data_IF_313513020085
#
_entry.id   IF_313513020085
#
_cell.length_a   1.000
_cell.length_b   1.000
_cell.length_c   1.000
_cell.angle_alpha   90.00
_cell.angle_beta   90.00
_cell.angle_gamma   90.00
#
_symmetry.space_group_name_H-M   'P 1'
#
loop_
_entity.id
_entity.type
_entity.pdbx_description
1 polymer ?
#
# COMPACT_ATOMS: atom_id res chain seq x y z
N UNK A 1 31.85 -46.92 -20.57
CA UNK A 1 32.48 -45.90 -19.98
C UNK A 1 32.86 -44.26 -19.86
N UNK A 2 32.21 -43.96 -19.88
CA UNK A 2 32.51 -42.42 -19.51
C UNK A 2 32.55 -41.98 -18.36
N UNK A 3 33.40 -40.97 -17.93
CA UNK A 3 33.77 -40.71 -16.46
C UNK A 3 32.74 -39.64 -16.37
N UNK A 4 31.95 -39.59 -14.68
CA UNK A 4 31.02 -39.07 -14.45
C UNK A 4 32.00 -37.69 -13.72
N UNK A 5 31.39 -36.62 -13.72
CA UNK A 5 32.34 -35.15 -13.83
C UNK A 5 30.95 -35.14 -12.56
N UNK A 6 31.35 -35.18 -11.14
CA UNK A 6 30.32 -34.23 -10.36
C UNK A 6 30.22 -32.90 -10.56
N UNK A 7 29.32 -32.51 -10.78
CA UNK A 7 28.98 -30.92 -11.12
C UNK A 7 28.28 -30.40 -9.61
N UNK A 8 29.16 -30.00 -8.40
CA UNK A 8 28.82 -29.32 -7.05
C UNK A 8 28.55 -27.79 -7.42
N UNK A 9 28.27 -27.08 -7.92
CA UNK A 9 27.85 -25.68 -7.48
C UNK A 9 27.16 -25.74 -6.78
N UNK A 10 28.26 -25.32 -5.61
CA UNK A 10 27.94 -24.76 -4.22
C UNK A 10 26.75 -23.52 -4.77
N UNK A 11 25.75 -23.42 -4.84
CA UNK A 11 24.61 -22.10 -4.91
C UNK A 11 25.24 -21.23 -3.48
N UNK A 12 26.26 -20.26 -4.06
CA UNK A 12 26.60 -19.16 -3.65
C UNK A 12 25.07 -18.46 -3.24
N UNK A 13 24.75 -18.58 -1.52
CA UNK A 13 23.77 -17.42 -1.44
C UNK A 13 24.21 -16.28 -1.83
N UNK A 14 23.19 -15.20 -2.18
CA UNK A 14 23.27 -13.58 -2.22
C UNK A 14 23.50 -13.36 -1.41
N UNK A 15 25.01 -12.51 -1.36
CA UNK A 15 25.43 -11.46 -0.19
C UNK A 15 24.22 -10.46 0.00
N UNK A 16 23.64 -10.54 1.41
CA UNK A 16 22.17 -9.59 1.69
C UNK A 16 22.67 -8.19 1.10
N UNK A 17 22.05 -7.27 0.29
CA UNK A 17 22.18 -6.44 0.31
C UNK A 17 21.94 -5.31 1.11
N UNK A 18 23.19 -4.20 1.76
CA UNK A 18 23.23 -3.36 2.50
C UNK A 18 22.34 -1.89 1.89
N UNK A 19 21.38 -1.31 2.63
CA UNK A 19 21.11 -1.71 4.11
C UNK A 19 19.91 -2.60 3.85
N UNK A 20 20.09 -3.15 5.39
CA UNK A 20 19.71 -4.66 6.13
C UNK A 20 18.28 -4.66 6.15
N UNK A 21 18.10 -3.23 6.78
CA UNK A 21 16.24 -3.40 7.50
C UNK A 21 15.69 -2.02 6.86
N UNK A 22 14.44 -2.31 6.00
CA UNK A 22 13.71 -0.95 5.30
C UNK A 22 13.81 0.18 6.65
N UNK A 23 13.35 1.71 6.37
CA UNK A 23 13.02 3.03 6.61
C UNK A 23 13.06 3.58 6.26
N UNK A 24 13.06 4.95 6.59
CA UNK A 24 12.94 6.52 6.23
C UNK A 24 14.55 6.74 5.65
N UNK A 25 14.90 6.53 4.94
CA UNK A 25 16.61 6.99 4.19
C UNK A 25 16.57 7.27 2.98
N UNK A 26 17.89 7.55 2.55
CA UNK A 26 18.69 7.75 1.22
C UNK A 26 19.91 7.42 1.30
N UNK A 27 19.80 5.99 0.57
CA UNK A 27 21.58 5.59 0.44
C UNK A 27 22.76 6.73 -0.28
N UNK A 28 23.79 6.87 0.28
CA UNK A 28 24.98 7.55 -0.51
C UNK A 28 25.99 6.74 -0.85
N UNK A 29 26.74 6.85 -0.66
CA UNK A 29 28.17 5.74 -1.45
C UNK A 29 28.04 4.80 0.06
N UNK A 30 28.19 3.26 -0.19
CA UNK A 30 28.34 2.65 0.95
C UNK A 30 29.70 2.26 1.49
N UNK A 31 30.82 3.11 0.99
CA UNK A 31 32.02 3.10 1.44
C UNK A 31 32.11 3.97 2.11
N UNK A 32 31.63 4.87 2.22
CA UNK A 32 31.46 6.43 3.31
C UNK A 32 31.58 6.40 4.60
N UNK A 33 32.17 7.00 5.43
CA UNK A 33 32.04 6.94 6.89
C UNK A 33 31.30 7.34 7.79
N UNK A 34 30.37 8.56 7.09
CA UNK A 34 29.43 9.26 7.75
C UNK A 34 27.84 8.86 7.70
N UNK A 35 27.65 8.36 8.57
CA UNK A 35 25.79 8.30 8.57
C UNK A 35 25.29 9.32 9.10
N UNK A 36 24.40 10.01 8.78
CA UNK A 36 23.42 11.40 9.25
C UNK A 36 22.25 10.80 9.35
N UNK A 37 21.59 11.22 10.44
CA UNK A 37 20.53 11.20 11.21
C UNK A 37 19.76 12.76 11.06
N UNK A 38 18.52 13.19 10.72
CA UNK A 38 18.45 14.45 10.17
C UNK A 38 16.64 13.97 11.34
N UNK A 39 16.75 13.19 12.13
CA UNK A 39 15.73 13.26 13.05
C UNK A 39 14.13 13.83 12.62
N UNK A 40 13.23 14.91 13.02
CA UNK A 40 12.11 15.05 11.91
C UNK A 40 12.42 15.83 11.31
N UNK A 41 13.39 16.74 10.85
CA UNK A 41 14.15 17.29 9.88
C UNK A 41 13.74 16.55 8.44
N UNK A 42 12.69 16.37 7.52
CA UNK A 42 12.75 15.52 6.68
C UNK A 42 13.22 16.35 5.70
N UNK A 43 13.22 17.73 5.29
CA UNK A 43 13.53 18.52 4.58
C UNK A 43 15.31 18.23 4.34
N UNK A 44 16.03 17.56 5.45
CA UNK A 44 17.39 17.79 4.88
C UNK A 44 18.12 16.22 4.46
N UNK A 45 16.90 15.20 4.08
CA UNK A 45 17.19 13.81 4.21
C UNK A 45 17.99 13.65 2.43
N UNK A 46 17.13 14.34 1.78
CA UNK A 46 17.73 13.98 0.46
C UNK A 46 19.04 14.60 0.20
N UNK A 47 19.10 16.04 0.54
CA UNK A 47 20.61 16.55 0.41
C UNK A 47 21.59 16.26 1.17
N UNK A 48 21.64 15.92 2.28
CA UNK A 48 22.74 15.40 3.20
C UNK A 48 22.78 14.16 2.45
N UNK A 49 22.30 12.96 2.65
CA UNK A 49 22.26 11.63 2.02
C UNK A 49 23.18 11.92 0.43
N UNK A 50 22.96 12.93 -0.37
CA UNK A 50 23.89 13.16 -1.84
C UNK A 50 25.03 13.58 -1.36
N UNK A 51 25.31 14.57 -0.18
CA UNK A 51 26.75 14.70 0.22
C UNK A 51 28.11 13.74 -0.10
N UNK A 52 29.35 14.34 -0.64
CA UNK A 52 30.66 13.44 -0.73
C UNK A 52 30.72 12.86 0.61
N UNK A 53 30.97 11.67 0.99
CA UNK A 53 31.19 11.21 2.52
C UNK A 53 30.13 10.67 3.21
N UNK A 54 28.80 10.51 2.94
CA UNK A 54 27.75 10.08 3.42
C UNK A 54 27.54 8.89 3.02
N UNK A 55 27.60 7.73 3.82
CA UNK A 55 26.87 6.41 3.36
C UNK A 55 25.10 5.77 3.11
N UNK A 56 24.82 6.86 4.61
CA UNK A 56 23.19 6.67 4.71
C UNK A 56 22.92 8.01 5.09
N UNK A 57 21.90 8.53 4.85
CA UNK A 57 20.66 9.90 5.40
C UNK A 57 19.72 9.32 5.97
N UNK A 58 19.00 9.95 6.58
CA UNK A 58 17.86 9.15 7.63
C UNK A 58 16.99 10.19 8.25
N UNK A 59 15.85 9.79 8.51
CA UNK A 59 14.94 10.30 9.47
C UNK A 59 14.82 9.48 11.02
N UNK A 60 14.60 9.64 12.23
CA UNK A 60 14.10 9.06 13.00
C UNK A 60 13.25 9.35 13.81
N UNK A 61 11.75 9.28 14.17
CA UNK A 61 10.75 9.61 14.55
C UNK A 61 10.48 9.17 16.59
N UNK A 62 11.21 7.90 16.79
CA UNK A 62 10.58 7.25 18.21
C UNK A 62 12.06 6.61 18.29
N UNK A 63 12.40 6.88 20.18
CA UNK A 63 13.43 6.39 20.70
C UNK A 63 13.36 4.65 20.98
N UNK A 64 12.84 3.89 20.15
CA UNK A 64 13.22 2.52 20.42
C UNK A 64 13.08 1.82 19.28
N UNK A 65 12.11 1.68 18.71
CA UNK A 65 11.99 0.71 17.19
C UNK A 65 12.73 1.43 16.27
N UNK A 66 12.86 3.18 15.95
CA UNK A 66 13.56 3.84 15.21
C UNK A 66 15.27 3.34 15.23
N UNK A 67 15.59 3.82 17.04
CA UNK A 67 17.11 3.38 17.23
C UNK A 67 17.23 2.01 16.83
N UNK A 68 16.98 1.30 16.90
CA UNK A 68 16.88 -0.44 16.62
C UNK A 68 17.38 -0.54 14.57
N UNK A 69 16.86 0.00 14.33
CA UNK A 69 16.88 0.38 12.70
C UNK A 69 18.03 0.79 12.30
N UNK A 70 18.46 2.15 13.21
CA UNK A 70 20.17 2.63 13.22
C UNK A 70 20.92 1.98 13.39
N UNK A 71 20.96 1.16 14.51
CA UNK A 71 21.66 -0.07 15.29
C UNK A 71 22.29 -1.03 14.39
N UNK A 72 21.10 -1.63 13.58
CA UNK A 72 20.95 -2.70 12.86
C UNK A 72 21.66 -1.99 11.37
N UNK A 73 21.44 -1.20 10.77
CA UNK A 73 21.87 -1.17 9.79
C UNK A 73 23.22 -0.35 9.38
N UNK A 74 23.74 0.49 10.94
CA UNK A 74 25.26 0.87 10.74
C UNK A 74 25.88 -0.30 11.42
N UNK A 75 25.90 -1.17 12.26
CA UNK A 75 26.47 -2.54 12.31
C UNK A 75 26.90 -3.44 11.65
N UNK A 76 26.00 -3.38 10.08
CA UNK A 76 26.10 -4.40 8.96
C UNK A 76 27.31 -3.37 7.84
N UNK A 77 27.32 -2.50 8.00
CA UNK A 77 28.08 -1.87 6.97
C UNK A 77 29.15 -1.29 8.11
N UNK A 78 30.82 -1.97 8.14
CA UNK A 78 31.84 -0.99 9.04
C UNK A 78 32.46 0.09 8.49
N UNK A 79 32.05 0.52 7.52
CA UNK A 79 32.52 1.85 6.74
C UNK A 79 31.96 2.78 7.59
N UNK A 80 30.87 2.55 7.98
CA UNK A 80 30.69 3.79 8.80
C UNK A 80 31.13 3.77 10.37
N UNK A 81 31.79 4.77 10.43
CA UNK A 81 32.41 5.42 11.56
C UNK A 81 31.86 6.76 12.21
N UNK A 82 31.37 7.66 11.59
CA UNK A 82 30.37 8.24 12.24
C UNK A 82 29.14 8.29 11.96
N UNK A 83 28.12 8.88 13.51
CA UNK A 83 26.66 8.88 13.52
C UNK A 83 26.60 10.72 13.62
N UNK A 84 26.14 11.36 13.22
CA UNK A 84 26.16 12.97 13.28
C UNK A 84 24.69 13.10 12.97
N UNK A 85 23.95 13.49 14.19
CA UNK A 85 22.69 13.69 14.83
C UNK A 85 22.63 15.66 14.39
N UNK A 86 21.31 15.66 13.57
CA UNK A 86 21.02 17.35 13.17
C UNK A 86 19.62 16.97 12.97
N UNK A 87 19.11 18.44 12.95
CA UNK A 87 17.78 18.21 12.41
C UNK A 87 16.77 18.64 13.69
N UNK A 88 15.33 18.85 13.59
CA UNK A 88 14.46 18.90 14.86
C UNK A 88 14.43 18.25 15.81
N UNK A 89 14.54 18.00 16.92
CA UNK A 89 14.30 16.76 17.92
C UNK A 89 12.39 16.72 18.27
N UNK A 90 12.23 15.61 18.48
CA UNK A 90 11.06 15.32 18.89
C UNK A 90 10.88 15.59 20.28
N UNK A 91 9.48 16.51 20.55
CA UNK A 91 9.65 16.97 21.94
C UNK A 91 8.81 16.00 22.92
N UNK A 92 8.22 14.30 22.53
CA UNK A 92 7.37 13.64 23.35
C UNK A 92 8.82 12.39 22.90
N UNK A 93 8.88 12.15 22.15
CA UNK A 93 10.14 11.17 21.72
C UNK A 93 11.44 11.20 21.89
N UNK A 94 11.97 12.22 21.91
CA UNK A 94 13.13 12.73 22.29
C UNK A 94 14.20 11.78 21.46
N UNK A 95 14.35 10.90 19.97
CA UNK A 95 15.19 10.04 19.80
C UNK A 95 16.82 10.68 19.37
N UNK A 96 16.68 11.84 19.23
CA UNK A 96 18.42 12.04 19.26
C UNK A 96 18.96 11.98 20.98
N UNK A 97 18.23 12.73 21.43
CA UNK A 97 19.08 12.46 22.95
C UNK A 97 18.61 11.20 23.45
N UNK A 98 18.30 9.91 22.73
CA UNK A 98 17.94 8.76 23.06
C UNK A 98 19.67 8.35 22.68
N UNK A 99 19.62 8.42 21.74
CA UNK A 99 20.55 7.98 20.49
C UNK A 99 21.97 8.78 21.86
N UNK A 100 22.06 9.56 21.82
CA UNK A 100 23.21 10.07 22.46
C UNK A 100 23.67 9.35 23.87
N UNK A 101 22.58 9.14 25.24
CA UNK A 101 22.03 8.33 25.68
C UNK A 101 22.62 6.68 26.12
N UNK A 102 22.23 6.42 24.50
CA UNK A 102 22.37 5.19 24.02
C UNK A 102 24.05 4.84 23.91
N UNK A 103 24.46 5.95 23.48
CA UNK A 103 26.11 5.56 23.31
C UNK A 103 26.73 5.53 24.52
N UNK A 104 26.64 6.57 25.33
CA UNK A 104 27.04 7.16 26.55
C UNK A 104 27.09 5.64 27.24
N UNK A 105 25.85 5.32 27.60
CA UNK A 105 25.51 4.89 28.97
C UNK A 105 24.71 3.01 28.79
N UNK A 106 24.69 2.74 27.46
CA UNK A 106 24.31 1.89 26.97
C UNK A 106 22.53 1.62 27.55
N UNK A 107 22.24 0.29 27.74
CA UNK A 107 21.33 -0.40 28.00
C UNK A 107 21.12 -0.64 29.60
N UNK A 108 19.92 -0.67 30.33
CA UNK A 108 19.98 -1.84 31.63
C UNK A 108 19.54 -2.99 31.27
N UNK A 109 19.03 -3.87 32.24
CA UNK A 109 18.53 -5.15 32.55
C UNK A 109 17.20 -5.47 32.37
N UNK A 110 16.50 -4.24 31.55
CA UNK A 110 15.34 -4.15 31.41
C UNK A 110 15.16 -4.29 29.21
N UNK A 111 16.30 -3.70 29.03
CA UNK A 111 16.79 -2.97 27.81
C UNK A 111 16.54 -1.61 27.56
N UNK A 112 16.15 -0.87 29.06
CA UNK A 112 15.81 0.44 28.75
C UNK A 112 17.37 0.90 28.16
N UNK A 113 17.52 2.46 27.64
CA UNK A 113 18.26 3.31 27.45
C UNK A 113 18.55 3.81 29.10
N UNK A 114 20.16 3.78 29.27
CA UNK A 114 20.00 4.60 30.51
C UNK A 114 20.15 6.24 30.35
N UNK A 115 19.38 6.82 31.19
CA UNK A 115 19.72 8.11 30.93
C UNK A 115 19.25 8.88 29.65
N UNK A 116 17.98 8.27 28.88
CA UNK A 116 17.08 8.26 28.37
C UNK A 116 15.83 9.04 28.54
N UNK A 117 15.38 10.22 28.15
CA UNK A 117 14.33 10.81 28.39
C UNK A 117 13.07 10.77 27.57
N UNK A 118 13.48 10.46 26.19
CA UNK A 118 12.41 9.70 25.27
C UNK A 118 11.31 9.26 26.15
N UNK A 119 10.29 9.40 25.11
CA UNK A 119 9.18 7.96 25.62
C UNK A 119 9.13 6.63 25.29
N UNK A 120 9.19 6.17 26.36
CA UNK A 120 9.68 4.43 25.89
C UNK A 120 10.78 3.97 24.99
N UNK A 121 12.42 4.46 25.81
CA UNK A 121 13.55 4.13 25.07
C UNK A 121 13.85 3.27 25.41
N UNK A 122 13.44 1.75 24.80
CA UNK A 122 13.30 0.38 25.48
C UNK A 122 13.73 -0.11 23.86
N UNK A 123 14.65 -1.10 23.45
CA UNK A 123 15.07 -1.90 22.89
C UNK A 123 15.07 -3.33 23.02
N UNK A 124 13.74 -4.13 22.26
CA UNK A 124 13.75 -4.71 22.70
C UNK A 124 14.17 -6.10 21.21
N UNK A 125 14.54 -5.63 20.33
CA UNK A 125 14.71 -6.39 19.28
C UNK A 125 16.13 -6.80 18.98
N UNK A 126 17.40 -5.64 19.23
CA UNK A 126 18.71 -5.82 19.41
C UNK A 126 19.11 -6.73 20.48
N UNK A 127 20.64 -7.18 20.32
CA UNK A 127 20.78 -7.43 21.25
C UNK A 127 22.02 -6.92 21.93
N UNK A 128 22.22 -7.05 23.13
CA UNK A 128 22.98 -6.52 23.77
C UNK A 128 24.67 -6.72 23.57
N UNK A 129 24.90 -7.45 22.21
CA UNK A 129 26.29 -7.65 22.11
C UNK A 129 26.51 -6.60 20.58
N UNK A 130 24.99 -6.30 19.56
CA UNK A 130 24.63 -5.81 18.39
C UNK A 130 24.85 -3.89 19.00
N UNK A 131 24.37 -3.82 20.53
CA UNK A 131 24.53 -2.39 21.29
C UNK A 131 25.93 -2.24 21.32
N UNK A 132 26.65 -2.83 22.07
CA UNK A 132 28.28 -2.98 22.27
C UNK A 132 28.97 -2.68 21.03
N UNK A 133 28.62 -3.51 20.09
CA UNK A 133 29.16 -3.52 18.80
C UNK A 133 28.83 -2.19 17.99
N UNK A 134 28.03 -1.56 17.91
CA UNK A 134 27.39 -0.15 17.78
C UNK A 134 28.26 1.16 18.51
N UNK A 135 28.44 0.45 19.86
CA UNK A 135 28.82 1.42 20.59
C UNK A 135 30.33 2.37 20.30
N UNK A 136 31.04 1.18 20.04
CA UNK A 136 32.44 0.75 19.53
C UNK A 136 32.75 1.01 18.28
N UNK A 137 31.79 1.17 17.32
CA UNK A 137 31.90 1.15 15.73
C UNK A 137 31.26 3.04 15.54
N UNK A 138 30.66 3.56 15.88
CA UNK A 138 30.62 4.86 15.94
C UNK A 138 31.19 6.17 16.66
N UNK A 139 31.86 7.03 16.44
CA UNK A 139 31.60 8.05 16.87
C UNK A 139 30.20 8.70 16.91
N UNK A 140 29.33 9.10 17.83
CA UNK A 140 28.38 9.84 17.77
C UNK A 140 28.49 11.88 18.01
N UNK A 141 28.35 12.55 17.02
CA UNK A 141 28.18 14.23 16.83
C UNK A 141 26.89 14.91 16.73
N UNK A 142 26.84 15.11 18.08
CA UNK A 142 25.94 15.16 18.71
C UNK A 142 25.73 17.01 18.08
N UNK A 143 24.97 17.19 16.74
CA UNK A 143 24.51 18.53 16.63
C UNK A 143 22.47 18.73 16.13
N UNK A 144 22.64 18.38 17.02
CA UNK A 144 20.85 18.71 17.49
C UNK A 144 20.56 19.66 17.32
N UNK A 145 19.34 20.28 16.00
CA UNK A 145 18.88 21.65 16.69
C UNK A 145 19.01 22.16 14.86
N UNK A 146 20.58 21.53 14.53
CA UNK A 146 21.23 22.38 13.41
C UNK A 146 20.66 21.99 11.65
N UNK A 147 20.09 23.03 11.16
CA UNK A 147 19.68 22.73 9.92
C UNK A 147 19.88 23.18 8.88
N UNK A 148 21.07 23.99 9.33
CA UNK A 148 22.00 25.16 7.68
C UNK A 148 22.54 23.80 7.01
N UNK A 149 22.04 23.74 5.90
CA UNK A 149 22.78 22.69 4.99
C UNK A 149 24.44 23.14 4.63
N UNK A 150 25.01 24.54 4.73
CA UNK A 150 25.78 24.70 4.53
C UNK A 150 26.69 24.37 5.27
N UNK A 151 26.51 24.29 6.81
CA UNK A 151 27.03 24.50 8.12
C UNK A 151 27.38 22.68 8.35
N UNK A 152 26.41 21.82 8.24
CA UNK A 152 25.97 20.42 8.42
C UNK A 152 26.99 20.03 6.66
N UNK A 153 27.16 20.42 6.14
CA UNK A 153 28.24 20.04 4.58
C UNK A 153 29.54 20.25 4.98
N UNK A 154 30.02 21.08 5.84
CA UNK A 154 31.04 21.22 6.26
C UNK A 154 32.03 20.33 6.88
N UNK A 155 30.42 20.45 8.24
CA UNK A 155 30.88 19.55 9.03
C UNK A 155 31.21 17.75 8.85
N UNK A 156 29.95 17.40 7.50
CA UNK A 156 30.43 16.37 7.38
C UNK A 156 31.63 15.77 6.53
N UNK A 157 32.13 16.81 5.65
CA UNK A 157 33.48 16.79 5.30
C UNK A 157 34.52 16.64 6.22
N UNK A 158 34.89 17.28 7.05
CA UNK A 158 35.12 17.55 8.46
C UNK A 158 35.32 15.82 9.13
N UNK A 159 34.74 15.31 8.93
CA UNK A 159 34.12 13.72 9.67
C UNK A 159 34.62 12.72 8.57
N UNK A 160 34.37 13.07 7.49
CA UNK A 160 34.81 12.34 5.82
C UNK A 160 36.21 12.19 6.03
N UNK A 161 36.95 13.17 6.38
CA UNK A 161 38.60 13.49 6.00
C UNK A 161 39.55 12.69 7.71
N UNK A 162 38.42 13.07 8.03
CA UNK A 162 38.97 12.26 9.89
C UNK A 162 38.71 10.57 10.05
N UNK A 163 38.41 9.87 8.83
CA UNK A 163 37.84 8.48 8.83
C UNK A 163 38.97 8.06 8.87
N UNK A 164 38.99 6.85 10.48
CA UNK A 164 39.97 5.54 10.41
C UNK A 164 39.89 4.65 10.05
N UNK A 165 39.12 4.64 8.46
CA UNK A 165 38.91 3.71 7.89
C UNK A 165 38.33 2.44 8.31
N UNK A 166 37.64 1.65 7.90
CA UNK A 166 36.51 -0.01 8.45
C UNK A 166 36.60 0.02 9.72
N UNK A 167 35.52 -0.38 10.32
CA UNK A 167 36.27 -1.07 11.65
C UNK A 167 36.53 -2.31 11.77
N UNK A 168 37.75 -2.67 12.22
CA UNK A 168 38.17 -3.90 12.24
C UNK A 168 37.26 -4.91 13.35
N UNK A 169 36.55 -3.88 14.30
CA UNK A 169 36.08 -5.16 15.65
C UNK A 169 34.58 -5.71 15.20
N UNK A 170 34.40 -6.16 13.75
CA UNK A 170 33.12 -7.06 13.02
C UNK A 170 33.43 -8.25 14.17
N UNK A 171 32.42 -8.71 14.76
CA UNK A 171 32.72 -9.96 14.94
C UNK A 171 33.28 -11.05 14.72
N UNK A 172 34.61 -11.65 14.73
CA UNK A 172 35.07 -12.71 14.48
C UNK A 172 34.94 -13.83 15.12
N UNK A 173 33.54 -14.62 14.72
CA UNK A 173 33.37 -16.10 15.07
C UNK A 173 32.70 -16.45 14.13
N UNK A 174 33.37 -17.70 13.34
CA UNK A 174 32.36 -17.99 12.48
C UNK A 174 31.24 -17.53 11.40
N UNK A 175 32.23 -16.69 10.21
CA UNK A 175 32.48 -16.66 8.89
C UNK A 175 31.31 -16.23 8.56
N UNK A 176 30.33 -15.88 9.36
CA UNK A 176 29.14 -15.02 8.71
C UNK A 176 29.01 -13.78 9.76
N UNK A 177 28.74 -12.79 8.79
CA UNK A 177 28.31 -11.72 9.30
C UNK A 177 27.05 -11.85 10.14
N UNK A 178 27.49 -11.03 11.33
CA UNK A 178 26.78 -10.69 12.62
C UNK A 178 24.77 -9.96 11.85
N UNK A 179 25.03 -9.49 10.50
CA UNK A 179 23.90 -9.06 9.83
C UNK A 179 23.08 -10.39 9.91
N UNK A 180 21.81 -9.96 10.44
CA UNK A 180 20.72 -10.96 9.90
C UNK A 180 20.56 -11.71 10.22
N UNK A 181 21.13 -11.84 12.01
CA UNK A 181 19.98 -12.55 13.20
C UNK A 181 19.05 -11.36 13.62
N UNK A 182 18.46 -10.66 12.42
CA UNK A 182 17.33 -9.98 13.11
C UNK A 182 16.02 -10.83 14.12
N UNK A 183 16.21 -10.88 14.74
CA UNK A 183 14.16 -11.04 14.90
C UNK A 183 13.60 -10.31 14.39
N UNK A 184 12.57 -10.78 13.47
CA UNK A 184 11.74 -9.91 12.65
C UNK A 184 11.01 -10.38 13.46
N UNK A 185 10.19 -9.12 13.53
CA UNK A 185 9.56 -8.48 14.51
C UNK A 185 8.00 -9.87 13.84
N UNK A 186 7.96 -11.15 14.46
CA UNK A 186 6.89 -12.59 13.95
C UNK A 186 5.62 -11.26 14.27
N UNK A 187 4.39 -10.89 12.70
CA UNK A 187 3.23 -10.54 13.18
C UNK A 187 2.49 -11.56 12.56
N UNK A 188 1.72 -11.70 14.27
CA UNK A 188 0.35 -12.76 13.98
C UNK A 188 -0.32 -12.25 12.79
N UNK A 189 -0.58 -13.22 11.69
CA UNK A 189 -1.31 -12.55 10.44
C UNK A 189 -2.90 -13.05 10.28
N UNK A 190 -3.78 -11.67 10.06
CA UNK A 190 -5.25 -11.42 10.31
C UNK A 190 -5.92 -11.26 8.65
N UNK A 191 -6.53 -11.92 8.92
CA UNK A 191 -7.24 -11.70 7.39
C UNK A 191 -8.14 -10.22 7.29
N UNK A 192 -8.32 -9.68 6.32
CA UNK A 192 -9.19 -8.80 5.97
C UNK A 192 -10.72 -9.25 5.88
N UNK A 193 -11.85 -8.47 6.75
CA UNK A 193 -12.89 -9.16 6.65
C UNK A 193 -13.56 -8.20 8.33
N UNK A 194 -14.59 -8.34 8.28
CA UNK A 194 -16.28 -8.23 9.06
C UNK A 194 -17.03 -7.76 8.59
N UNK A 195 -18.36 -7.53 9.38
CA UNK A 195 -19.42 -7.59 8.88
C UNK A 195 -19.49 -6.30 9.10
N UNK A 196 -19.94 -5.23 7.89
CA UNK A 196 -20.01 -3.88 8.44
C UNK A 196 -21.84 -3.70 8.72
N UNK A 197 -21.97 -3.51 10.23
CA UNK A 197 -23.18 -3.25 11.04
C UNK A 197 -24.07 -2.47 9.89
N UNK A 198 -24.78 -2.56 9.17
CA UNK A 198 -25.70 -1.47 8.43
C UNK A 198 -25.95 -0.45 9.19
N UNK A 199 -25.80 1.11 8.59
CA UNK A 199 -25.89 2.22 9.21
C UNK A 199 -26.99 2.77 9.57
N UNK A 200 -27.84 2.01 9.47
CA UNK A 200 -29.24 2.05 9.97
C UNK A 200 -29.14 2.11 11.43
N UNK A 201 -28.37 0.89 11.84
CA UNK A 201 -28.37 0.98 13.35
C UNK A 201 -27.46 1.59 14.19
N UNK A 202 -27.22 2.50 14.11
CA UNK A 202 -26.23 2.98 15.58
C UNK A 202 -27.54 3.73 16.40
N UNK A 203 -27.59 3.00 17.31
CA UNK A 203 -28.94 3.76 18.12
C UNK A 203 -29.12 5.15 18.25
N UNK A 204 -27.58 6.04 18.43
CA UNK A 204 -27.82 7.44 18.67
C UNK A 204 -28.21 7.89 17.39
N UNK A 205 -28.72 7.53 15.82
CA UNK A 205 -28.79 8.32 14.55
C UNK A 205 -27.98 7.79 13.71
N UNK A 206 -28.34 8.60 12.27
CA UNK A 206 -26.94 8.76 11.82
C UNK A 206 -26.72 9.62 11.19
N UNK A 207 -25.93 9.42 10.04
CA UNK A 207 -24.94 11.23 9.71
C UNK A 207 -24.67 11.25 8.25
N UNK A 208 -25.48 12.74 7.36
CA UNK A 208 -26.02 13.12 6.38
C UNK A 208 -24.31 14.03 6.33
N UNK A 209 -23.28 13.19 5.24
CA UNK A 209 -21.77 14.86 4.99
C UNK A 209 -22.10 15.41 3.85
N UNK A 210 -21.80 16.49 3.68
CA UNK A 210 -21.70 17.41 2.59
C UNK A 210 -21.13 18.45 2.41
N UNK A 211 -20.81 19.42 1.67
CA UNK A 211 -19.87 19.82 1.05
C UNK A 211 -19.89 21.17 1.10
N UNK A 212 -19.72 22.75 2.18
CA UNK A 212 -19.76 24.08 1.15
C UNK A 212 -18.66 24.48 0.83
N UNK A 213 -18.33 24.35 -0.69
CA UNK A 213 -17.07 24.49 -0.95
C UNK A 213 -16.65 25.85 -1.45
N UNK A 214 -17.96 26.98 -1.20
CA UNK A 214 -17.67 28.36 -1.12
C UNK A 214 -16.58 28.43 0.39
N UNK A 215 -17.21 28.71 1.21
CA UNK A 215 -16.54 28.43 2.51
C UNK A 215 -15.35 27.38 2.62
N UNK A 216 -14.80 26.48 2.14
CA UNK A 216 -14.26 25.44 2.14
C UNK A 216 -14.24 24.19 3.47
N UNK A 217 -15.69 23.95 3.64
CA UNK A 217 -16.37 23.49 4.67
C UNK A 217 -17.04 22.54 4.72
N UNK A 218 -16.94 21.08 5.65
CA UNK A 218 -17.59 20.17 5.46
C UNK A 218 -18.29 20.55 6.13
N UNK A 219 -19.85 19.82 6.13
CA UNK A 219 -21.07 20.20 6.35
C UNK A 219 -21.36 18.99 6.79
N UNK A 220 -21.64 18.63 8.34
CA UNK A 220 -22.16 16.95 8.65
C UNK A 220 -23.74 17.54 9.75
N UNK A 221 -24.31 16.25 9.20
CA UNK A 221 -25.46 16.61 10.00
C UNK A 221 -25.97 15.80 10.49
N UNK A 222 -26.75 15.60 11.69
CA UNK A 222 -26.73 14.32 12.89
C UNK A 222 -28.39 13.63 12.64
N UNK A 223 -29.16 12.86 12.23
CA UNK A 223 -30.38 13.13 12.66
C UNK A 223 -30.84 11.72 13.67
N UNK A 224 -31.62 11.68 14.41
CA UNK A 224 -31.84 10.85 15.11
C UNK A 224 -33.03 9.62 14.94
N UNK A 225 -32.90 8.53 15.51
CA UNK A 225 -33.77 7.27 14.54
C UNK A 225 -35.01 7.40 14.03
N UNK A 226 -35.37 8.36 14.44
CA UNK A 226 -36.76 8.78 14.07
C UNK A 226 -36.80 9.83 12.93
N UNK A 227 -35.39 10.17 12.57
CA UNK A 227 -35.20 11.39 11.68
C UNK A 227 -35.19 12.71 11.64
N UNK A 228 -35.36 12.96 13.45
CA UNK A 228 -35.39 14.41 13.61
C UNK A 228 -34.01 14.67 13.88
N UNK A 229 -34.08 15.85 13.05
CA UNK A 229 -32.53 16.86 12.67
C UNK A 229 -31.63 17.17 14.13
N UNK A 230 -30.75 16.85 14.96
CA UNK A 230 -30.39 16.74 15.65
C UNK A 230 -29.21 17.92 16.13
N UNK A 231 -28.48 17.30 15.39
CA UNK A 231 -26.82 18.48 15.39
C UNK A 231 -26.08 18.66 14.07
N UNK A 232 -25.59 19.87 13.99
CA UNK A 232 -25.32 20.49 12.86
C UNK A 232 -24.00 20.61 13.43
N UNK A 233 -22.54 20.18 12.48
CA UNK A 233 -21.36 20.23 12.88
C UNK A 233 -20.59 20.80 11.38
N UNK A 234 -20.08 21.90 11.66
CA UNK A 234 -19.13 22.48 10.35
C UNK A 234 -17.31 22.07 10.71
N UNK A 235 -16.49 21.76 9.76
CA UNK A 235 -15.18 21.66 10.02
C UNK A 235 -14.46 21.71 8.59
N UNK A 236 -13.39 21.93 8.76
CA UNK A 236 -12.64 21.68 7.38
C UNK A 236 -11.21 20.51 7.24
N UNK A 237 -11.43 19.89 8.96
CA UNK A 237 -10.81 18.60 8.75
C UNK A 237 -11.21 17.35 9.59
N UNK A 238 -11.20 16.52 8.52
CA UNK A 238 -12.04 14.89 9.27
C UNK A 238 -11.51 14.71 10.48
N UNK A 239 -10.10 14.80 11.02
CA UNK A 239 -9.94 14.60 12.62
C UNK A 239 -10.57 15.03 13.48
N UNK A 240 -10.70 16.55 13.43
CA UNK A 240 -11.17 17.55 14.31
C UNK A 240 -12.83 17.45 14.19
N UNK A 241 -13.30 16.78 13.06
CA UNK A 241 -14.89 16.33 13.21
C UNK A 241 -14.96 15.07 14.08
N UNK A 242 -14.52 14.11 13.93
CA UNK A 242 -14.65 12.50 14.32
C UNK A 242 -14.02 12.96 16.11
N UNK A 243 -13.41 14.06 16.01
CA UNK A 243 -13.16 13.84 17.49
C UNK A 243 -14.10 14.44 18.50
N UNK A 244 -14.68 16.08 17.77
CA UNK A 244 -16.04 16.31 18.03
C UNK A 244 -17.58 15.61 18.37
N UNK A 245 -17.72 14.71 17.10
CA UNK A 245 -18.62 13.59 17.57
C UNK A 245 -18.42 12.86 18.57
N UNK A 246 -17.19 11.97 19.16
CA UNK A 246 -16.39 11.40 20.27
C UNK A 246 -17.28 12.19 21.11
N UNK A 247 -16.83 13.44 21.58
CA UNK A 247 -16.58 14.32 22.57
C UNK A 247 -18.04 14.20 23.16
N UNK A 248 -18.77 14.54 22.10
CA UNK A 248 -20.48 14.56 22.41
C UNK A 248 -21.15 13.50 22.65
N UNK A 249 -20.30 12.13 22.55
CA UNK A 249 -20.88 11.13 22.61
C UNK A 249 -21.99 10.67 21.41
N UNK A 250 -21.61 11.09 20.28
CA UNK A 250 -22.88 10.95 19.12
C UNK A 250 -22.62 9.47 18.79
N UNK A 251 -22.08 8.91 18.83
CA UNK A 251 -21.08 7.72 18.17
C UNK A 251 -20.86 7.11 19.28
N UNK A 252 -21.85 5.20 18.57
CA UNK A 252 -21.74 4.34 20.05
C UNK A 252 -20.90 3.29 19.64
N UNK A 253 -20.82 3.10 18.47
CA UNK A 253 -19.99 1.73 18.00
C UNK A 253 -18.97 2.10 16.38
N UNK A 254 -17.97 1.32 17.03
CA UNK A 254 -16.70 1.59 16.67
C UNK A 254 -16.82 0.93 15.25
N UNK A 255 -17.22 0.41 14.54
CA UNK A 255 -17.68 0.30 13.40
C UNK A 255 -18.31 1.66 12.63
N UNK A 256 -19.21 2.70 13.32
CA UNK A 256 -19.15 3.45 12.66
C UNK A 256 -18.71 4.55 12.95
N UNK A 257 -17.73 4.92 13.99
CA UNK A 257 -16.70 5.82 14.26
C UNK A 257 -15.56 5.73 12.98
N UNK A 258 -15.65 4.38 12.36
CA UNK A 258 -14.41 3.78 11.28
C UNK A 258 -14.89 4.39 9.89
N UNK A 259 -16.26 4.01 9.95
CA UNK A 259 -17.33 4.68 8.72
C UNK A 259 -16.98 5.98 8.68
N UNK A 260 -17.34 6.59 9.65
CA UNK A 260 -17.59 8.14 9.57
C UNK A 260 -16.26 8.94 9.53
N UNK A 261 -15.34 7.96 10.08
CA UNK A 261 -13.69 8.69 9.56
C UNK A 261 -13.02 8.56 8.20
N UNK A 262 -13.57 7.51 7.37
CA UNK A 262 -12.84 7.45 6.01
C UNK A 262 -14.08 8.18 5.35
N UNK A 263 -15.58 8.48 5.47
CA UNK A 263 -16.27 9.56 5.10
C UNK A 263 -15.83 10.83 4.77
N UNK A 264 -15.49 10.94 6.50
CA UNK A 264 -14.70 12.25 6.42
C UNK A 264 -13.94 13.12 5.87
N UNK A 265 -12.42 11.91 5.74
CA UNK A 265 -11.59 11.97 5.02
C UNK A 265 -11.71 12.26 3.21
N UNK A 266 -12.60 11.39 2.82
CA UNK A 266 -12.97 11.50 2.08
C UNK A 266 -13.35 12.79 1.46
N UNK A 267 -14.64 13.43 2.45
CA UNK A 267 -14.70 15.12 1.70
C UNK A 267 -13.70 16.22 2.12
N UNK A 268 -12.53 15.81 3.51
CA UNK A 268 -11.55 16.76 3.50
C UNK A 268 -10.70 16.99 2.20
N UNK A 269 -10.80 14.91 1.95
CA UNK A 269 -9.43 14.93 0.52
C UNK A 269 -10.20 16.02 -0.41
N UNK A 270 -11.55 15.71 -1.25
CA UNK A 270 -12.21 16.78 -2.08
C UNK A 270 -12.68 18.24 -1.71
N UNK A 271 -12.06 18.72 -0.93
CA UNK A 271 -12.10 19.67 -0.53
C UNK A 271 -10.87 20.74 -1.31
N UNK A 272 -9.88 19.94 -0.62
CA UNK A 272 -8.66 19.84 -0.77
C UNK A 272 -7.91 19.61 -2.08
N UNK A 273 -8.31 18.83 -3.15
CA UNK A 273 -8.23 18.49 -4.40
C UNK A 273 -9.12 19.74 -5.46
N UNK A 274 -9.88 20.37 -4.80
CA UNK A 274 -10.21 21.42 -5.38
C UNK A 274 -11.60 20.96 -6.26
N UNK A 275 -12.45 22.06 -6.61
CA UNK A 275 -13.94 21.79 -7.02
C UNK A 275 -14.45 20.32 -8.19
N UNK A 276 -13.06 20.17 -9.01
CA UNK A 276 -13.14 19.00 -9.81
C UNK A 276 -13.51 18.01 -9.33
N UNK A 277 -13.03 17.65 -8.48
CA UNK A 277 -13.03 15.94 -6.94
C UNK A 277 -14.67 16.45 -6.67
N UNK A 278 -15.35 15.62 -6.78
CA UNK A 278 -16.83 15.14 -6.48
C UNK A 278 -16.60 14.39 -5.70
N UNK A 279 -17.44 14.36 -4.48
CA UNK A 279 -17.89 14.42 -3.23
C UNK A 279 -19.34 13.65 -3.02
N UNK A 280 -19.14 11.86 -2.94
CA UNK A 280 -21.00 11.57 -2.95
C UNK A 280 -20.56 11.13 -1.53
N UNK A 281 -21.32 10.74 -0.40
CA UNK A 281 -21.43 9.52 0.32
C UNK A 281 -21.33 8.20 0.08
N UNK A 282 -20.73 7.18 0.71
CA UNK A 282 -20.35 6.13 0.07
C UNK A 282 -19.79 5.93 -1.63
N UNK A 283 -19.43 6.82 -1.96
CA UNK A 283 -18.86 6.50 -3.14
C UNK A 283 -17.68 6.66 -3.25
N UNK A 284 -17.21 5.77 -4.37
CA UNK A 284 -15.31 6.73 -4.48
C UNK A 284 -15.40 8.25 -4.50
N UNK A 285 -14.19 9.05 -4.81
CA UNK A 285 -14.03 10.55 -5.12
C UNK A 285 -13.66 9.81 -6.21
N UNK A 286 -14.57 11.30 -7.46
CA UNK A 286 -14.58 10.93 -8.78
C UNK A 286 -14.30 12.67 -9.14
N UNK A 287 -13.01 12.68 -9.84
CA UNK A 287 -12.81 13.92 -10.84
C UNK A 287 -13.09 14.27 -12.07
N UNK A 288 -13.49 15.32 -12.48
CA UNK A 288 -14.22 15.76 -13.48
C UNK A 288 -12.96 16.28 -14.69
N UNK A 289 -12.22 16.43 -14.23
CA UNK A 289 -10.38 16.38 -15.15
C UNK A 289 -10.96 14.55 -15.84
N UNK A 290 -10.76 14.77 -17.31
CA UNK A 290 -10.52 13.29 -17.87
C UNK A 290 -9.40 13.30 -17.51
N UNK A 291 -9.04 11.73 -17.39
CA UNK A 291 -7.82 11.32 -17.20
C UNK A 291 -6.56 11.67 -18.08
N UNK A 292 -5.57 12.36 -17.39
CA UNK A 292 -4.28 12.52 -17.98
C UNK A 292 -3.98 11.38 -18.96
N UNK A 293 -4.16 11.09 -20.48
CA UNK A 293 -3.47 10.49 -21.64
C UNK A 293 -2.17 9.87 -20.63
N UNK A 294 -2.86 8.61 -20.08
CA UNK A 294 -1.76 7.54 -19.69
C UNK A 294 -1.42 6.90 -20.84
N UNK A 295 -0.59 6.95 -21.39
CA UNK A 295 0.76 5.73 -22.49
C UNK A 295 -0.41 4.64 -21.81
N UNK A 296 -1.14 4.01 -23.16
CA UNK A 296 -1.72 2.72 -22.93
C UNK A 296 -1.37 1.58 -21.92
N UNK A 297 -1.88 2.29 -20.67
CA UNK A 297 -2.15 0.62 -19.96
C UNK A 297 -3.62 -0.06 -20.13
N UNK A 298 -3.40 -1.31 -20.29
CA UNK A 298 -4.28 -1.84 -20.77
C UNK A 298 -5.61 -1.82 -20.58
N UNK A 299 -7.10 -1.32 -20.79
CA UNK A 299 -8.46 -1.05 -20.11
C UNK A 299 -8.57 -1.84 -19.27
N UNK A 300 -8.52 -1.07 -18.13
CA UNK A 300 -9.21 -2.35 -17.28
C UNK A 300 -10.60 -2.00 -17.67
N UNK A 301 -11.56 -3.55 -17.86
CA UNK A 301 -13.01 -3.57 -18.86
C UNK A 301 -14.15 -2.84 -18.33
N UNK A 302 -14.43 -1.80 -19.28
CA UNK A 302 -15.41 -1.10 -19.43
C UNK A 302 -16.61 -1.32 -18.52
N UNK A 303 -17.82 -0.67 -17.59
CA UNK A 303 -18.42 -0.84 -17.42
C UNK A 303 -20.01 -1.68 -18.09
N UNK A 304 -20.20 -2.75 -17.59
CA UNK A 304 -20.95 -3.70 -17.97
C UNK A 304 -21.74 -3.29 -19.05
N UNK A 305 -21.41 -3.22 -20.53
CA UNK A 305 -22.95 -3.48 -21.81
C UNK A 305 -23.75 -3.99 -21.40
N UNK A 306 -25.00 -3.73 -21.85
CA UNK A 306 -26.06 -5.18 -22.31
C UNK A 306 -25.07 -5.67 -22.79
N UNK A 307 -26.24 -7.48 -22.78
CA UNK A 307 -25.79 -8.36 -24.14
C UNK A 307 -26.37 -7.36 -25.20
N UNK A 308 -25.92 -7.87 -26.46
CA UNK A 308 -26.68 -7.80 -27.74
C UNK A 308 -27.52 -8.86 -28.24
N UNK A 309 -29.06 -8.55 -28.19
CA UNK A 309 -29.49 -9.83 -28.74
C UNK A 309 -28.84 -9.95 -30.46
N UNK A 310 -30.09 -10.76 -31.02
CA UNK A 310 -29.77 -11.31 -32.19
C UNK A 310 -29.56 -10.19 -33.50
N UNK A 311 -30.74 -9.41 -33.24
CA UNK A 311 -31.15 -7.91 -33.99
C UNK A 311 -29.59 -7.33 -34.29
N UNK A 312 -29.16 -6.88 -32.87
CA UNK A 312 -27.93 -6.61 -32.60
C UNK A 312 -26.58 -6.62 -33.05
N UNK A 313 -26.69 -8.16 -32.84
CA UNK A 313 -25.73 -9.08 -33.33
C UNK A 313 -25.43 -8.80 -34.44
N UNK A 314 -26.16 -9.25 -34.96
CA UNK A 314 -26.96 -9.45 -36.80
C UNK A 314 -26.39 -8.41 -37.37
N UNK A 315 -26.71 -7.14 -37.34
CA UNK A 315 -26.27 -6.08 -37.64
C UNK A 315 -25.16 -5.66 -37.58
N UNK A 316 -24.25 -6.06 -36.57
CA UNK A 316 -22.83 -5.46 -36.08
C UNK A 316 -21.73 -5.76 -36.89
N UNK A 317 -20.78 -4.90 -37.48
CA UNK A 317 -19.81 -4.93 -38.46
C UNK A 317 -19.11 -6.33 -37.99
N UNK A 318 -18.08 -6.99 -39.29
CA UNK A 318 -17.10 -7.20 -38.44
C UNK A 318 -15.57 -6.28 -38.33
N UNK A 319 -15.22 -6.52 -36.87
CA UNK A 319 -14.22 -6.01 -36.46
C UNK A 319 -14.66 -4.69 -34.80
N UNK A 320 -15.83 -4.97 -35.10
CA UNK A 320 -16.79 -4.26 -33.71
C UNK A 320 -16.58 -5.44 -32.12
N UNK A 321 -16.50 -4.86 -31.60
CA UNK A 321 -16.86 -4.88 -29.85
C UNK A 321 -18.30 -5.96 -30.16
N UNK A 322 -18.41 -6.73 -29.70
CA UNK A 322 -19.87 -7.59 -29.05
C UNK A 322 -19.80 -7.88 -27.68
N UNK A 323 -20.77 -7.82 -27.26
CA UNK A 323 -21.26 -8.40 -25.80
C UNK A 323 -22.42 -9.28 -25.61
N UNK A 324 -21.99 -10.57 -25.94
CA UNK A 324 -23.54 -11.75 -26.27
C UNK A 324 -23.53 -12.95 -25.16
N UNK A 325 -24.28 -13.06 -24.54
CA UNK A 325 -24.62 -13.87 -23.46
C UNK A 325 -25.30 -15.20 -24.30
N UNK A 326 -24.25 -16.61 -24.05
CA UNK A 326 -24.67 -17.80 -24.27
C UNK A 326 -24.92 -19.10 -23.47
N UNK A 327 -25.22 -19.95 -23.68
CA UNK A 327 -25.76 -21.09 -23.44
C UNK A 327 -24.56 -22.12 -24.35
N UNK A 328 -23.46 -22.97 -23.48
CA UNK A 328 -22.84 -23.72 -24.35
C UNK A 328 -23.36 -25.02 -24.52
N UNK A 329 -23.21 -25.30 -25.73
CA UNK A 329 -24.09 -26.44 -26.61
C UNK A 329 -23.02 -27.22 -26.81
N UNK A 330 -21.88 -27.01 -26.89
CA UNK A 330 -20.44 -28.10 -27.32
C UNK A 330 -19.44 -27.30 -27.03
N UNK A 331 -18.33 -28.41 -27.20
CA UNK A 331 -17.08 -27.55 -27.21
C UNK A 331 -16.03 -27.96 -28.44
N UNK A 332 -16.14 -27.88 -29.61
CA UNK A 332 -15.69 -28.42 -30.65
C UNK A 332 -14.28 -28.36 -31.00
N UNK A 333 -13.50 -27.26 -30.21
CA UNK A 333 -12.26 -27.59 -30.32
C UNK A 333 -11.63 -26.59 -28.71
N UNK A 334 -10.25 -26.98 -28.08
CA UNK A 334 -9.96 -26.94 -27.07
C UNK A 334 -10.22 -25.36 -26.30
N UNK A 335 -10.02 -24.08 -27.68
CA UNK A 335 -10.32 -22.69 -27.60
C UNK A 335 -11.52 -22.51 -27.95
N UNK A 336 -12.54 -23.12 -28.63
CA UNK A 336 -13.63 -22.91 -29.20
C UNK A 336 -14.80 -23.56 -28.38
N UNK A 337 -15.72 -22.59 -28.07
CA UNK A 337 -16.99 -23.14 -27.53
C UNK A 337 -17.98 -23.08 -28.57
N UNK A 338 -19.09 -23.58 -28.87
CA UNK A 338 -20.15 -23.20 -29.54
C UNK A 338 -21.43 -23.56 -28.35
N UNK A 339 -22.38 -22.35 -28.98
CA UNK A 339 -23.63 -22.11 -27.29
C UNK A 339 -24.62 -21.14 -28.33
N UNK A 340 -26.12 -21.53 -27.93
CA UNK A 340 -27.58 -20.95 -28.38
C UNK A 340 -27.15 -19.56 -27.73
N UNK A 341 -27.20 -17.92 -28.56
CA UNK A 341 -27.46 -17.09 -27.90
C UNK A 341 -28.77 -17.28 -26.53
N UNK A 342 -28.67 -16.52 -26.11
CA UNK A 342 -29.70 -16.12 -24.85
C UNK A 342 -29.98 -14.78 -25.03
N UNK A 343 -30.93 -14.04 -24.98
CA UNK A 343 -31.01 -12.59 -24.72
C UNK A 343 -31.89 -12.70 -23.46
N UNK A 344 -31.47 -10.79 -23.03
CA UNK A 344 -31.92 -10.22 -21.96
C UNK A 344 -33.43 -10.31 -22.14
N UNK A 345 -34.13 -10.34 -20.97
CA UNK A 345 -35.17 -10.41 -20.46
C UNK A 345 -34.74 -8.46 -20.25
N UNK A 346 -36.32 -7.44 -20.73
CA UNK A 346 -36.08 -6.10 -20.02
C UNK A 346 -36.22 -5.71 -18.40
N UNK A 347 -37.11 -6.69 -18.16
CA UNK A 347 -37.15 -6.13 -16.64
C UNK A 347 -35.89 -6.64 -15.77
N UNK A 348 -35.27 -7.80 -16.30
CA UNK A 348 -33.68 -7.92 -15.26
C UNK A 348 -32.92 -8.21 -16.54
N UNK A 349 -32.17 -7.52 -17.76
CA UNK A 349 -31.35 -7.84 -18.15
C UNK A 349 -29.75 -8.58 -18.34
N UNK A 350 -29.62 -8.31 -16.52
CA UNK A 350 -28.14 -8.96 -16.21
C UNK A 350 -28.36 -10.25 -15.69
N UNK A 351 -29.28 -10.80 -15.34
CA UNK A 351 -29.55 -12.27 -14.51
C UNK A 351 -30.44 -13.46 -15.54
N UNK A 352 -31.26 -12.37 -16.20
CA UNK A 352 -32.65 -13.27 -16.65
C UNK A 352 -32.80 -13.09 -18.45
N UNK A 353 -32.35 -14.31 -18.95
CA UNK A 353 -32.25 -14.58 -19.93
C UNK A 353 -33.01 -15.73 -20.72
N UNK A 354 -33.58 -15.23 -22.09
CA UNK A 354 -34.39 -16.31 -23.03
C UNK A 354 -33.68 -16.93 -23.98
N UNK A 355 -33.78 -18.12 -23.66
CA UNK A 355 -32.95 -19.23 -25.55
C UNK A 355 -33.75 -19.09 -26.17
N UNK A 356 -32.78 -18.56 -27.31
CA UNK A 356 -33.12 -18.27 -29.12
C UNK A 356 -32.63 -19.23 -29.69
N UNK A 357 -32.93 -19.43 -30.76
CA UNK A 357 -32.15 -20.53 -32.16
C UNK A 357 -31.21 -20.36 -32.45
N UNK A 358 -30.63 -19.13 -32.03
CA UNK A 358 -29.11 -18.42 -33.03
C UNK A 358 -27.88 -19.05 -32.31
N UNK A 359 -27.12 -20.00 -33.01
CA UNK A 359 -26.02 -20.41 -32.53
C UNK A 359 -24.72 -19.39 -32.58
N UNK A 360 -23.92 -19.53 -32.27
CA UNK A 360 -22.44 -18.56 -31.79
C UNK A 360 -21.29 -19.67 -31.42
N UNK A 361 -20.44 -19.07 -31.65
CA UNK A 361 -18.74 -19.41 -31.30
C UNK A 361 -18.64 -18.56 -30.87
N UNK A 362 -17.85 -18.91 -29.37
CA UNK A 362 -17.07 -18.36 -29.05
C UNK A 362 -15.15 -18.81 -28.84
N UNK A 363 -14.70 -17.77 -29.35
CA UNK A 363 -12.72 -18.59 -29.50
C UNK A 363 -12.25 -17.50 -28.29
N UNK A 364 -11.82 -18.22 -27.78
CA UNK A 364 -11.17 -17.56 -26.49
C UNK A 364 -9.25 -18.27 -26.41
N UNK A 365 -8.14 -17.71 -25.44
CA UNK A 365 -7.41 -18.01 -25.60
C UNK A 365 -6.32 -17.91 -23.74
N UNK A 366 -5.36 -18.18 -23.53
CA UNK A 366 -4.71 -17.82 -22.54
C UNK A 366 -5.07 -16.42 -22.17
N UNK A 367 -5.02 -14.96 -23.06
CA UNK A 367 -4.96 -14.25 -22.99
C UNK A 367 -6.49 -13.48 -22.82
N UNK A 368 -7.17 -14.30 -22.97
CA UNK A 368 -8.88 -14.46 -22.22
C UNK A 368 -9.15 -13.94 -20.90
N UNK A 369 -9.58 -13.21 -20.58
CA UNK A 369 -9.57 -12.85 -19.09
C UNK A 369 -11.34 -13.47 -18.36
N UNK A 370 -10.91 -14.15 -17.46
CA UNK A 370 -11.99 -15.23 -16.80
C UNK A 370 -12.50 -14.66 -15.81
N UNK A 371 -14.07 -14.39 -15.25
CA UNK A 371 -14.57 -13.83 -14.18
C UNK A 371 -15.95 -14.37 -13.83
N UNK A 372 -16.23 -14.38 -12.41
CA UNK A 372 -16.91 -15.18 -11.68
C UNK A 372 -17.09 -16.23 -12.22
N UNK A 373 -15.90 -17.23 -12.12
CA UNK A 373 -15.77 -19.01 -12.46
C UNK A 373 -14.00 -18.47 -13.08
N UNK A 374 -13.81 -20.08 -13.67
CA UNK A 374 -12.60 -20.11 -13.98
C UNK A 374 -13.11 -21.47 -15.63
N UNK A 375 -12.26 -21.51 -16.39
CA UNK A 375 -12.49 -22.41 -17.87
C UNK A 375 -12.55 -23.72 -17.38
N UNK A 376 -12.52 -24.02 -16.11
CA UNK A 376 -13.13 -25.76 -15.59
C UNK A 376 -14.54 -25.40 -15.31
N UNK A 377 -15.28 -24.37 -15.97
CA UNK A 377 -16.72 -24.23 -15.98
C UNK A 377 -17.71 -23.89 -17.27
N UNK A 378 -16.27 -24.26 -18.49
CA UNK A 378 -17.05 -24.17 -19.65
C UNK A 378 -17.21 -25.45 -20.35
N UNK A 379 -18.80 -25.91 -20.03
CA UNK A 379 -19.26 -26.87 -20.07
C UNK A 379 -20.20 -26.95 -20.45
N UNK A 380 -21.28 -27.75 -21.26
CA UNK A 380 -22.64 -27.94 -22.02
C UNK A 380 -23.80 -27.68 -20.81
N UNK A 381 -24.24 -26.58 -21.29
CA UNK A 381 -25.79 -25.81 -20.03
C UNK A 381 -25.06 -25.10 -19.23
N UNK A 382 -23.82 -24.82 -19.56
CA UNK A 382 -23.05 -23.22 -18.97
C UNK A 382 -23.36 -21.99 -19.18
N UNK A 383 -24.05 -21.09 -18.51
CA UNK A 383 -24.25 -19.34 -19.35
C UNK A 383 -23.30 -19.19 -19.13
N UNK A 384 -22.77 -18.02 -20.20
CA UNK A 384 -21.06 -17.20 -20.65
C UNK A 384 -21.89 -16.06 -21.18
N UNK A 385 -21.25 -15.25 -20.28
CA UNK A 385 -21.22 -13.92 -21.16
C UNK A 385 -19.69 -13.59 -21.56
N UNK A 386 -19.41 -13.73 -23.00
CA UNK A 386 -18.28 -13.12 -23.73
C UNK A 386 -18.26 -11.74 -24.17
N UNK A 387 -17.53 -11.11 -24.35
CA UNK A 387 -17.45 -9.86 -24.55
C UNK A 387 -16.21 -9.42 -25.55
N UNK A 388 -15.63 -9.52 -26.43
CA UNK A 388 -14.95 -9.41 -27.59
C UNK A 388 -15.16 -8.95 -29.07
N UNK A 389 -13.96 -9.37 -29.98
CA UNK A 389 -14.15 -8.49 -31.49
C UNK A 389 -15.07 -9.98 -32.28
N UNK A 390 -16.03 -9.03 -33.12
CA UNK A 390 -16.76 -10.11 -33.74
C UNK A 390 -15.83 -10.23 -35.15
N UNK A 391 -15.02 -11.76 -35.05
CA UNK A 391 -14.73 -12.26 -36.52
C UNK A 391 -14.89 -12.58 -37.24
N UNK A 392 -16.02 -13.39 -37.20
CA UNK A 392 -16.72 -13.93 -38.20
C UNK A 392 -18.07 -13.62 -38.04
N UNK A 393 -19.33 -13.91 -38.84
CA UNK A 393 -20.95 -13.27 -38.72
C UNK A 393 -21.39 -13.88 -37.55
N UNK A 394 -21.15 -15.64 -37.08
CA UNK A 394 -21.03 -16.20 -36.46
C UNK A 394 -19.77 -16.43 -35.14
N UNK A 395 -18.97 -15.67 -34.94
CA UNK A 395 -17.50 -16.08 -34.31
C UNK A 395 -17.11 -15.05 -33.66
N UNK A 396 -17.09 -14.68 -32.37
CA UNK A 396 -16.91 -13.75 -31.62
C UNK A 396 -15.34 -13.89 -31.11
N UNK A 397 -14.27 -13.49 -31.00
CA UNK A 397 -12.98 -13.21 -30.28
C UNK A 397 -13.21 -13.01 -29.04
N UNK A 398 -12.95 -14.21 -27.81
CA UNK A 398 -13.32 -12.97 -26.68
C UNK A 398 -12.14 -12.64 -25.74
N UNK A 399 -12.07 -11.11 -25.50
CA UNK A 399 -11.15 -10.93 -24.26
C UNK A 399 -11.58 -10.83 -23.04
N UNK A 400 -13.25 -10.89 -22.82
CA UNK A 400 -13.54 -11.39 -21.69
C UNK A 400 -14.90 -12.08 -21.28
N UNK A 401 -14.40 -13.48 -20.44
CA UNK A 401 -15.47 -14.68 -20.03
C UNK A 401 -15.58 -14.29 -18.80
N UNK A 402 -17.35 -14.07 -18.58
CA UNK A 402 -18.20 -14.10 -17.21
C UNK A 402 -18.74 -15.11 -16.86
N UNK A 403 -18.75 -15.97 -15.95
CA UNK A 403 -19.50 -17.58 -15.74
C UNK A 403 -20.75 -17.18 -14.99
N UNK A 404 -22.11 -16.91 -15.51
CA UNK A 404 -23.30 -17.10 -15.04
C UNK A 404 -24.20 -17.45 -14.72
N UNK A 405 -23.65 -18.98 -14.63
CA UNK A 405 -24.17 -20.13 -14.78
C UNK A 405 -25.16 -20.35 -13.08
N UNK A 406 -24.23 -19.77 -11.83
CA UNK A 406 -24.90 -19.57 -10.86
C UNK A 406 -25.50 -17.89 -10.58
N UNK A 407 -25.69 -17.36 -10.95
CA UNK A 407 -25.93 -16.21 -10.83
C UNK A 407 -27.34 -15.15 -11.52
N UNK A 408 -27.34 -16.39 -13.16
CA UNK A 408 -28.34 -15.81 -13.54
C UNK A 408 -29.13 -16.96 -14.24
N UNK A 409 -30.67 -16.78 -15.04
CA UNK A 409 -31.27 -17.99 -15.30
C UNK A 409 -31.73 -17.86 -16.75
N UNK A 410 -31.79 -18.33 -17.29
CA UNK A 410 -32.02 -19.17 -18.78
C UNK A 410 -33.58 -19.75 -18.52
N UNK A 411 -34.38 -19.57 -19.65
CA UNK A 411 -35.73 -19.79 -19.95
C UNK A 411 -35.86 -20.23 -21.34
#
# INVERSE_FOLDING_TARGET
MQPDTPNTEKQRQPRPSWPVIEGSYRVGDPAAPVAVCALTSDELLVPLAALPGVAIGGSVQTANQGIERIILNITANPAIRFLLLCGKESRLFRPGHSLRALVENGVDGARRIVGADGYEPVLRTVTPQQIAAFRRQVELVDWIGERDLETLRERVSSLAARSPGRFEGALQEDGAPVAAASLQASFAPIKPGGQREPLIYDPKGYFVISLDRSAGQIILRHYLPDHTPAHEMRGRTAESMLLGLIREGLISQLSHAGYLGGELAKAEAALRLGVRVRYEQDRPLRSDTPPPEEAEAPAAPAALSRSAGWEQFSSTPLGQQVNVVIEITALPEEHLLEGTLAEPFEEDPWRSFRRTQHVLRVRWSSATQVAMGSTQHFQPGALLRARGTLRLRDEVEAEVIVVLTKVATIQ
#
